data_IF_136360026456
#
_entry.id   IF_136360026456
#
_cell.length_a   1.000
_cell.length_b   1.000
_cell.length_c   1.000
_cell.angle_alpha   90.00
_cell.angle_beta   90.00
_cell.angle_gamma   90.00
#
_symmetry.space_group_name_H-M   'P 1'
#
loop_
_entity.id
_entity.type
_entity.pdbx_description
1 polymer ?
#
# COMPACT_ATOMS: atom_id res chain seq x y z
N UNK A 1 15.52 4.11 -29.07
CA UNK A 1 14.28 3.54 -27.80
C UNK A 1 15.14 4.58 -26.83
N UNK A 2 14.09 4.64 -26.13
CA UNK A 2 13.68 5.34 -24.42
C UNK A 2 13.55 4.10 -23.15
N UNK A 3 14.52 3.94 -22.56
CA UNK A 3 14.62 3.06 -21.14
C UNK A 3 14.43 3.90 -19.85
N UNK A 4 13.77 3.36 -19.37
CA UNK A 4 13.58 3.71 -17.53
C UNK A 4 15.02 3.83 -17.08
N UNK A 5 15.72 3.93 -16.31
CA UNK A 5 16.95 4.16 -15.61
C UNK A 5 17.05 5.30 -14.33
N UNK A 6 17.05 4.13 -13.22
CA UNK A 6 17.32 4.58 -11.79
C UNK A 6 16.14 5.50 -11.75
N UNK A 7 16.14 7.26 -11.61
CA UNK A 7 15.23 8.01 -11.44
C UNK A 7 14.90 8.84 -12.80
N UNK A 8 15.76 8.65 -14.05
CA UNK A 8 15.87 9.32 -15.46
C UNK A 8 15.71 8.10 -16.75
N UNK A 9 15.95 8.65 -17.72
CA UNK A 9 15.27 8.01 -19.02
C UNK A 9 16.58 8.15 -19.90
N UNK A 10 16.95 6.85 -20.62
CA UNK A 10 18.13 6.87 -21.46
C UNK A 10 17.77 6.74 -22.87
N UNK A 11 17.94 6.99 -23.70
CA UNK A 11 18.07 7.14 -25.00
C UNK A 11 19.33 5.83 -25.73
N UNK A 12 18.70 4.81 -26.12
CA UNK A 12 19.64 3.76 -26.88
C UNK A 12 19.31 4.35 -28.28
N UNK A 13 20.39 4.45 -28.87
CA UNK A 13 20.77 4.91 -30.28
C UNK A 13 20.98 3.31 -31.21
N UNK A 14 19.61 2.72 -31.27
CA UNK A 14 19.43 1.51 -32.13
C UNK A 14 18.80 1.70 -33.30
N UNK A 15 19.22 1.30 -34.46
CA UNK A 15 18.40 1.41 -35.86
C UNK A 15 17.25 0.62 -35.53
N UNK A 16 16.55 0.72 -36.53
CA UNK A 16 14.97 0.28 -36.55
C UNK A 16 15.18 -1.11 -37.35
N UNK A 17 16.18 -0.95 -37.80
CA UNK A 17 16.79 -2.60 -38.97
C UNK A 17 17.08 -3.81 -38.37
N UNK A 18 17.35 -3.41 -36.82
CA UNK A 18 18.08 -4.26 -35.58
C UNK A 18 16.76 -4.22 -35.00
N UNK A 19 15.83 -3.78 -34.91
CA UNK A 19 14.73 -4.48 -33.77
C UNK A 19 13.72 -5.48 -34.42
N UNK A 20 13.75 -6.57 -33.91
CA UNK A 20 12.56 -7.51 -34.37
C UNK A 20 11.43 -7.40 -33.65
N UNK A 21 11.28 -6.79 -32.78
CA UNK A 21 9.67 -6.46 -31.65
C UNK A 21 10.16 -5.53 -30.41
N UNK A 22 9.08 -4.63 -30.11
CA UNK A 22 9.04 -4.22 -29.25
C UNK A 22 7.62 -4.89 -28.53
N UNK A 23 7.84 -4.94 -27.15
CA UNK A 23 6.89 -5.77 -26.12
C UNK A 23 6.54 -4.63 -25.00
N UNK A 24 5.08 -4.31 -25.34
CA UNK A 24 4.93 -3.32 -24.42
C UNK A 24 3.73 -3.71 -23.44
N UNK A 25 3.06 -3.17 -22.17
CA UNK A 25 2.00 -3.42 -21.58
C UNK A 25 1.03 -3.17 -22.33
N UNK A 26 -0.22 -4.13 -22.70
CA UNK A 26 -1.41 -3.47 -23.18
C UNK A 26 -2.18 -2.05 -22.32
N UNK A 27 -2.18 -1.05 -23.17
CA UNK A 27 -3.06 0.15 -22.61
C UNK A 27 -3.84 0.07 -21.82
N UNK A 28 -3.99 0.22 -20.54
CA UNK A 28 -5.39 0.02 -19.92
C UNK A 28 -6.06 1.51 -19.68
N UNK A 29 -7.36 1.63 -19.68
CA UNK A 29 -8.35 3.01 -19.59
C UNK A 29 -7.73 3.23 -17.83
N UNK A 30 -7.21 4.36 -17.73
CA UNK A 30 -6.76 5.22 -16.31
C UNK A 30 -8.51 5.52 -15.77
N UNK A 31 -8.42 5.15 -14.42
CA UNK A 31 -9.55 5.72 -13.96
C UNK A 31 -9.49 7.30 -14.12
N UNK A 32 -10.89 7.97 -13.94
CA UNK A 32 -10.46 9.38 -14.31
C UNK A 32 -10.66 10.25 -12.82
N UNK A 33 -11.64 9.28 -11.83
CA UNK A 33 -11.17 10.11 -10.26
C UNK A 33 -11.14 8.52 -9.57
N UNK A 34 -10.27 7.96 -9.47
CA UNK A 34 -9.80 6.89 -8.40
C UNK A 34 -9.99 7.01 -7.22
N UNK A 35 -9.95 8.20 -6.21
CA UNK A 35 -10.20 8.34 -5.04
C UNK A 35 -12.09 8.10 -4.66
N UNK A 36 -12.95 9.07 -5.83
CA UNK A 36 -14.49 8.93 -5.22
C UNK A 36 -14.75 7.45 -5.90
N UNK A 37 -14.24 6.51 -6.48
CA UNK A 37 -14.26 4.96 -6.71
C UNK A 37 -14.20 4.18 -5.64
N UNK A 38 -12.56 4.48 -5.15
CA UNK A 38 -12.45 3.86 -3.78
C UNK A 38 -13.43 4.08 -2.78
N UNK A 39 -13.73 5.16 -2.88
CA UNK A 39 -15.05 5.76 -1.36
C UNK A 39 -16.09 5.03 -1.65
N UNK A 40 -16.76 4.62 -2.82
CA UNK A 40 -18.17 3.67 -3.05
C UNK A 40 -17.42 2.45 -2.97
N UNK A 41 -16.68 2.08 -3.37
CA UNK A 41 -15.87 0.54 -3.11
C UNK A 41 -15.86 -0.19 -1.66
N UNK A 42 -15.22 1.22 -0.87
CA UNK A 42 -15.32 0.75 0.40
C UNK A 42 -16.80 0.66 1.18
N UNK A 43 -17.57 1.37 1.24
CA UNK A 43 -19.37 0.91 1.02
C UNK A 43 -19.99 -0.46 0.79
N UNK A 44 -19.43 -0.66 -0.54
CA UNK A 44 -19.93 -2.00 -1.11
C UNK A 44 -19.04 -3.00 -1.74
N UNK A 45 -18.36 -3.20 -0.51
CA UNK A 45 -17.23 -4.38 -0.98
C UNK A 45 -17.77 -5.69 -1.30
N UNK A 46 -16.56 -6.74 -1.96
CA UNK A 46 -17.15 -7.94 -2.75
C UNK A 46 -17.27 -8.90 -1.59
N UNK A 47 -18.14 -9.83 -1.73
CA UNK A 47 -18.38 -10.69 -0.58
C UNK A 47 -17.74 -10.99 0.98
N UNK A 48 -18.30 -9.36 1.52
CA UNK A 48 -17.55 -9.07 2.91
C UNK A 48 -18.74 -8.18 3.46
N UNK A 49 -18.87 -8.12 4.82
CA UNK A 49 -19.47 -6.30 5.36
C UNK A 49 -18.69 -5.47 5.38
N UNK A 50 -19.50 -4.52 5.18
CA UNK A 50 -17.79 -3.05 4.96
C UNK A 50 -17.54 -2.83 6.39
N UNK A 51 -16.49 -2.13 6.14
CA UNK A 51 -15.32 -1.71 7.13
C UNK A 51 -16.24 -1.47 8.27
N UNK A 52 -17.17 -0.19 8.42
CA UNK A 52 -17.96 0.34 9.27
C UNK A 52 -18.82 -0.89 10.14
N UNK A 53 -19.64 -2.22 9.54
CA UNK A 53 -19.96 -3.39 9.96
C UNK A 53 -19.08 -4.23 10.24
N UNK A 54 -17.94 -4.04 10.25
CA UNK A 54 -17.03 -4.92 10.78
C UNK A 54 -16.74 -4.75 11.77
N UNK A 55 -16.26 -3.45 11.96
CA UNK A 55 -15.71 -2.71 13.11
C UNK A 55 -16.46 -2.48 14.68
N UNK A 56 -17.44 -2.01 14.08
CA UNK A 56 -18.88 -2.27 14.74
C UNK A 56 -18.80 -3.74 15.64
N UNK A 57 -19.04 -4.95 14.67
CA UNK A 57 -19.23 -6.28 14.98
C UNK A 57 -18.61 -6.19 15.75
N UNK A 58 -17.09 -6.47 15.60
CA UNK A 58 -16.02 -7.12 16.07
C UNK A 58 -15.69 -5.90 17.78
N UNK A 59 -16.25 -5.22 17.76
CA UNK A 59 -16.06 -3.77 18.90
C UNK A 59 -14.57 -3.50 18.80
N UNK A 60 -14.30 -3.26 17.42
CA UNK A 60 -12.69 -3.38 17.59
C UNK A 60 -12.32 -1.86 17.67
N UNK A 61 -11.00 -1.26 18.33
CA UNK A 61 -11.17 0.48 19.06
C UNK A 61 -9.23 0.14 18.72
N UNK A 62 -8.72 -0.35 18.07
CA UNK A 62 -7.57 -0.51 17.96
C UNK A 62 -7.41 -1.20 16.09
N UNK A 63 -7.10 -0.49 15.29
CA UNK A 63 -6.68 -0.78 13.73
C UNK A 63 -4.99 -0.71 13.89
N UNK A 64 -4.69 -2.08 12.86
CA UNK A 64 -3.61 -2.26 11.93
C UNK A 64 -3.47 -1.87 10.45
N UNK A 65 -2.98 -1.24 10.49
CA UNK A 65 -3.12 -0.88 8.50
C UNK A 65 -2.00 -1.71 8.03
N UNK A 66 -1.93 -3.15 7.39
CA UNK A 66 -0.57 -3.56 6.90
C UNK A 66 -0.28 -2.36 5.38
N UNK A 67 0.45 -2.22 5.00
CA UNK A 67 1.28 -1.77 4.06
C UNK A 67 2.61 -2.01 3.61
N UNK A 68 2.61 -2.35 2.52
CA UNK A 68 3.60 -2.70 1.54
C UNK A 68 5.01 -1.81 1.66
N UNK A 69 6.23 -2.01 1.52
CA UNK A 69 7.48 -1.64 1.65
C UNK A 69 7.90 -0.88 0.57
N UNK A 70 8.72 0.09 0.38
CA UNK A 70 9.49 0.86 -0.91
C UNK A 70 9.60 0.31 -2.17
N UNK A 71 9.69 -0.72 -2.16
CA UNK A 71 9.81 -1.71 -2.83
C UNK A 71 8.79 -2.07 -4.00
N UNK A 72 7.40 -1.51 -3.70
CA UNK A 72 6.25 -1.63 -4.10
C UNK A 72 5.80 0.29 -4.10
N UNK A 73 5.52 0.53 -6.01
CA UNK A 73 4.78 2.07 -6.45
C UNK A 73 3.04 1.65 -6.02
N UNK A 74 2.83 1.35 -4.87
CA UNK A 74 1.72 1.37 -4.02
C UNK A 74 0.69 3.26 -3.93
N UNK A 75 0.17 3.49 -4.75
CA UNK A 75 -0.50 4.50 -4.85
C UNK A 75 -1.15 5.69 -3.67
N UNK A 76 -0.43 5.34 -2.12
CA UNK A 76 -1.11 5.53 -1.19
C UNK A 76 -1.71 6.72 -0.76
N UNK A 77 -0.91 8.00 -1.79
CA UNK A 77 -1.79 9.42 -1.69
C UNK A 77 -3.25 9.34 -2.35
N UNK A 78 -3.65 8.34 -2.98
CA UNK A 78 -5.05 7.87 -3.41
C UNK A 78 -5.54 6.75 -2.68
N UNK A 79 -5.49 5.85 -2.17
CA UNK A 79 -5.61 5.02 -1.14
C UNK A 79 -6.01 5.23 0.43
N UNK A 80 -5.13 5.57 1.12
CA UNK A 80 -5.09 6.06 2.20
C UNK A 80 -6.19 7.46 2.92
N UNK A 81 -6.03 8.16 2.03
CA UNK A 81 -7.22 9.12 2.21
C UNK A 81 -8.67 8.67 2.69
N UNK A 82 -9.43 8.25 1.66
CA UNK A 82 -10.64 7.85 1.85
C UNK A 82 -10.81 6.88 2.92
N UNK A 83 -9.64 5.39 2.90
CA UNK A 83 -9.57 4.86 3.77
C UNK A 83 -9.71 5.14 5.33
N UNK A 84 -9.06 6.52 5.57
CA UNK A 84 -8.40 6.98 6.97
C UNK A 84 -9.75 7.69 6.82
N UNK A 85 -10.12 8.71 6.08
CA UNK A 85 -11.94 9.05 6.39
C UNK A 85 -13.01 8.27 7.15
N UNK A 86 -12.96 6.59 6.10
CA UNK A 86 -14.36 6.55 7.09
C UNK A 86 -13.67 5.66 8.28
N UNK A 87 -12.44 5.56 8.72
CA UNK A 87 -12.09 4.72 9.90
C UNK A 87 -12.41 5.92 11.46
N UNK A 88 -12.50 7.70 10.39
CA UNK A 88 -12.25 8.47 11.95
C UNK A 88 -14.10 8.83 11.92
N UNK A 89 -14.70 8.64 10.59
CA UNK A 89 -16.57 8.63 10.46
C UNK A 89 -17.20 7.35 11.91
N UNK A 90 -16.39 6.59 11.28
CA UNK A 90 -16.50 5.28 12.71
C UNK A 90 -16.23 5.62 13.77
N UNK A 91 -15.65 6.70 14.25
CA UNK A 91 -15.00 6.98 15.63
C UNK A 91 -13.68 6.57 16.17
N UNK A 92 -12.97 5.83 15.43
CA UNK A 92 -11.20 5.28 15.76
C UNK A 92 -10.67 6.67 15.52
N UNK A 93 -10.12 6.83 16.46
CA UNK A 93 -9.02 7.96 16.64
C UNK A 93 -7.54 7.54 16.15
N UNK A 94 -7.17 8.56 15.89
CA UNK A 94 -5.85 9.11 15.01
C UNK A 94 -4.51 8.14 16.07
N UNK A 95 -4.90 8.12 17.46
CA UNK A 95 -3.43 7.16 18.27
C UNK A 95 -4.04 5.85 17.89
N UNK A 96 -5.66 5.44 17.99
CA UNK A 96 -5.41 4.08 17.69
C UNK A 96 -5.23 3.16 16.22
N UNK A 97 -4.65 4.07 15.20
CA UNK A 97 -4.37 3.38 14.27
C UNK A 97 -3.05 3.69 14.06
N UNK A 98 -2.20 2.11 13.62
CA UNK A 98 -0.84 2.11 13.30
C UNK A 98 -0.81 1.47 12.26
N UNK A 99 -0.30 2.00 11.49
CA UNK A 99 0.88 0.97 10.41
C UNK A 99 2.13 0.69 10.63
N UNK A 100 1.78 -0.87 9.84
CA UNK A 100 2.68 -1.49 9.90
C UNK A 100 3.23 -1.79 8.19
N UNK A 101 4.63 -1.61 8.13
CA UNK A 101 5.13 -1.84 6.81
C UNK A 101 6.17 -3.31 6.95
N UNK A 102 5.03 -4.21 5.93
CA UNK A 102 5.43 -5.09 5.41
C UNK A 102 6.47 -5.74 4.71
N UNK A 103 7.44 -5.57 5.26
CA UNK A 103 9.07 -5.81 4.70
C UNK A 103 9.44 -7.29 4.36
N UNK A 104 8.89 -8.03 4.66
CA UNK A 104 8.96 -9.38 4.28
C UNK A 104 10.27 -9.94 5.24
N UNK A 105 11.27 -10.16 4.01
CA UNK A 105 12.70 -10.60 4.65
C UNK A 105 13.42 -9.51 4.55
N UNK A 106 13.05 -8.08 3.72
CA UNK A 106 14.06 -6.43 3.09
C UNK A 106 14.04 -6.32 4.83
N UNK A 107 15.09 -5.37 4.68
CA UNK A 107 15.87 -4.69 5.77
C UNK A 107 14.28 -4.01 5.75
N UNK A 108 14.39 -3.36 7.27
CA UNK A 108 13.17 -2.26 7.71
C UNK A 108 13.54 -0.85 6.49
N UNK A 109 12.52 -0.22 6.35
CA UNK A 109 12.39 0.73 5.85
C UNK A 109 12.80 2.49 6.68
N UNK A 110 13.92 3.46 6.18
CA UNK A 110 13.93 4.14 6.75
C UNK A 110 12.92 5.33 7.35
N UNK A 111 13.18 6.19 7.84
CA UNK A 111 11.70 7.06 8.39
C UNK A 111 12.04 8.23 7.01
N UNK A 112 12.98 8.13 6.18
CA UNK A 112 12.90 8.95 5.13
C UNK A 112 11.99 8.65 3.89
N UNK A 113 12.25 7.07 3.96
CA UNK A 113 11.44 6.00 2.62
C UNK A 113 10.41 5.99 3.19
N UNK A 114 9.72 5.97 4.62
CA UNK A 114 7.87 5.72 4.97
C UNK A 114 7.72 7.52 4.66
N UNK A 115 8.05 8.57 5.27
CA UNK A 115 8.14 9.93 4.78
C UNK A 115 7.44 9.95 2.96
N UNK A 116 8.77 9.24 1.99
CA UNK A 116 8.60 9.03 0.58
C UNK A 116 7.22 8.25 0.31
N UNK A 117 7.43 7.08 1.09
CA UNK A 117 5.66 6.46 0.26
C UNK A 117 4.74 7.02 1.17
N UNK A 118 4.56 7.53 2.25
CA UNK A 118 3.15 7.50 2.57
C UNK A 118 2.67 8.97 2.23
N UNK A 119 3.37 10.29 2.35
CA UNK A 119 3.61 11.39 2.26
C UNK A 119 4.08 12.08 4.08
N UNK A 120 4.09 13.10 3.65
CA UNK A 120 3.96 14.03 5.17
C UNK A 120 3.30 13.74 6.01
N UNK A 121 2.30 14.06 5.65
CA UNK A 121 0.71 14.30 6.47
C UNK A 121 0.49 13.06 7.38
N UNK A 122 0.90 12.06 6.07
CA UNK A 122 0.30 10.50 7.11
C UNK A 122 1.73 9.91 7.89
N UNK A 123 2.39 10.34 7.54
CA UNK A 123 3.55 10.23 8.44
C UNK A 123 3.94 10.43 9.31
N UNK A 124 3.55 12.19 9.45
CA UNK A 124 3.77 12.95 10.92
C UNK A 124 2.55 12.57 11.95
N UNK A 125 1.03 12.18 11.14
CA UNK A 125 0.07 11.95 11.51
C UNK A 125 -0.33 10.45 12.79
N UNK A 126 0.70 9.73 12.05
CA UNK A 126 0.43 8.07 12.73
C UNK A 126 1.41 7.08 13.05
N UNK A 127 1.51 6.49 13.52
CA UNK A 127 2.78 5.42 13.89
C UNK A 127 3.07 4.52 13.35
N UNK A 128 4.07 4.65 12.49
CA UNK A 128 4.85 3.85 11.82
C UNK A 128 5.93 2.58 12.43
N UNK A 129 5.40 0.80 12.13
CA UNK A 129 6.35 0.07 12.06
C UNK A 129 6.66 -0.76 11.43
N UNK A 130 8.16 -1.04 11.54
CA UNK A 130 8.44 -1.81 10.44
C UNK A 130 8.25 -3.06 11.06
N UNK A 131 8.23 -4.27 9.83
CA UNK A 131 7.95 -5.78 10.33
C UNK A 131 9.88 -6.47 10.13
N UNK A 132 9.60 -7.10 11.21
CA UNK A 132 10.72 -7.53 11.50
C UNK A 132 11.10 -9.41 11.25
N UNK A 133 11.22 -10.01 10.42
CA UNK A 133 10.90 -11.51 10.21
C UNK A 133 11.89 -12.06 11.35
N UNK A 134 12.68 -11.21 11.45
CA UNK A 134 14.30 -12.00 12.84
C UNK A 134 13.38 -11.68 14.27
N UNK A 135 12.97 -11.05 14.48
CA UNK A 135 11.91 -10.82 15.48
C UNK A 135 11.79 -11.97 16.53
N UNK A 136 12.18 -11.43 17.86
CA UNK A 136 11.82 -12.21 18.87
C UNK A 136 10.85 -12.99 19.62
N UNK A 137 9.94 -11.56 19.58
CA UNK A 137 9.05 -11.77 19.47
C UNK A 137 7.68 -12.24 18.71
N UNK A 138 7.26 -12.68 17.32
CA UNK A 138 6.90 -13.41 16.97
C UNK A 138 6.22 -14.47 17.12
N UNK A 139 4.67 -14.57 16.59
CA UNK A 139 4.28 -16.02 17.25
C UNK A 139 4.17 -16.50 16.04
N UNK A 140 3.69 -18.16 16.95
CA UNK A 140 2.90 -19.28 15.78
C UNK A 140 1.54 -19.16 15.63
N UNK A 141 1.38 -19.02 14.65
CA UNK A 141 -0.20 -19.23 14.60
C UNK A 141 -0.61 -20.50 13.74
N UNK A 142 -0.01 -21.49 13.79
CA UNK A 142 -0.23 -22.54 13.31
C UNK A 142 0.85 -22.96 11.90
N UNK A 143 0.34 -24.26 11.52
CA UNK A 143 1.06 -25.17 10.20
C UNK A 143 0.35 -24.69 9.28
N UNK A 144 1.23 -24.21 7.55
CA UNK A 144 0.62 -24.28 6.93
C UNK A 144 0.10 -25.40 6.04
N UNK A 145 -0.21 -25.87 5.26
CA UNK A 145 -0.95 -26.95 4.65
C UNK A 145 0.21 -27.65 3.52
N UNK A 146 1.53 -26.64 3.71
CA UNK A 146 2.64 -27.18 2.59
C UNK A 146 3.80 -28.24 3.90
N UNK A 147 2.77 -28.34 5.26
CA UNK A 147 3.96 -28.61 6.18
C UNK A 147 4.52 -27.48 6.92
#
# INVERSE_FOLDING_TARGET
MKLKYGKEDIRLPIEDKNIIKILNLKKQKALLNPEIKLRELLKSPIGYPCLKELIIQKKAKKILIIANDITRPTPYEIILPPLLDELHQIGIKKENIIFMVATGIHRGNSREEIKEIFGENIFSAYKFINHNCDDPYLKDLGKLKSG
#
